data_IF_031264772845
#
_entry.id   IF_031264772845
#
_cell.length_a   1.000
_cell.length_b   1.000
_cell.length_c   1.000
_cell.angle_alpha   90.00
_cell.angle_beta   90.00
_cell.angle_gamma   90.00
#
_symmetry.space_group_name_H-M   'P 1'
#
loop_
_entity.id
_entity.type
_entity.pdbx_description
1 polymer ?
#
# COMPACT_ATOMS: atom_id res chain seq x y z
N UNK A 1 -1.93 12.44 0.50
CA UNK A 1 -0.92 11.64 1.22
C UNK A 1 -1.83 10.34 1.92
N UNK A 2 -1.02 9.43 1.89
CA UNK A 2 -1.57 7.87 2.20
C UNK A 2 -2.32 7.80 3.18
N UNK A 3 -1.87 8.59 4.32
CA UNK A 3 -2.32 8.81 6.02
C UNK A 3 -4.15 9.01 5.83
N UNK A 4 -4.49 9.65 4.41
CA UNK A 4 -5.87 10.29 4.17
C UNK A 4 -6.56 9.02 3.62
N UNK A 5 -6.07 7.98 3.01
CA UNK A 5 -6.19 7.00 2.35
C UNK A 5 -8.22 6.20 3.09
N UNK A 6 -9.14 6.06 2.55
CA UNK A 6 -10.09 5.34 2.74
C UNK A 6 -9.91 3.53 2.53
N UNK A 7 -10.36 2.96 2.83
CA UNK A 7 -10.33 1.24 2.39
C UNK A 7 -10.49 1.56 0.93
N UNK A 8 -11.73 2.33 0.26
CA UNK A 8 -11.30 2.33 -1.05
C UNK A 8 -10.39 2.64 -1.78
N UNK A 9 -9.91 3.76 -1.66
CA UNK A 9 -8.80 4.05 -2.06
C UNK A 9 -7.24 3.62 -1.59
N UNK A 10 -6.93 2.23 -0.84
CA UNK A 10 -5.98 1.81 -0.67
C UNK A 10 -6.63 0.64 -1.85
N UNK A 11 -7.59 -0.06 -1.96
CA UNK A 11 -7.99 -0.89 -2.89
C UNK A 11 -7.74 -0.74 -4.49
N UNK A 12 -8.37 0.94 -5.00
CA UNK A 12 -7.85 1.28 -5.95
C UNK A 12 -6.36 1.40 -6.06
N UNK A 13 -5.41 1.85 -5.07
CA UNK A 13 -4.24 1.49 -5.22
C UNK A 13 -3.45 0.33 -5.39
N UNK A 14 -3.59 -0.72 -4.53
CA UNK A 14 -3.12 -2.10 -4.58
C UNK A 14 -4.02 -2.73 -6.30
N UNK A 15 -5.11 -2.51 -6.72
CA UNK A 15 -5.10 -2.70 -8.09
C UNK A 15 -4.41 -1.81 -9.20
N UNK A 16 -4.25 -0.62 -8.99
CA UNK A 16 -3.33 -0.06 -9.58
C UNK A 16 -2.13 -0.44 -9.97
N UNK A 17 -1.07 -0.50 -8.50
CA UNK A 17 0.28 -1.14 -9.04
C UNK A 17 0.27 -3.03 -9.23
N UNK A 18 -0.69 -3.40 -9.08
CA UNK A 18 -1.27 -4.70 -9.89
C UNK A 18 -1.15 -4.33 -11.32
N UNK A 19 -1.93 -3.34 -11.81
CA UNK A 19 -2.27 -3.06 -13.08
C UNK A 19 -0.54 -3.02 -13.84
N UNK A 20 0.28 -1.75 -13.19
CA UNK A 20 1.20 -1.17 -14.14
C UNK A 20 2.35 -2.25 -13.88
N UNK A 21 2.44 -2.85 -12.76
CA UNK A 21 3.77 -4.10 -12.79
C UNK A 21 3.17 -5.26 -12.90
N UNK A 22 1.90 -5.74 -13.75
CA UNK A 22 1.94 -7.04 -13.88
C UNK A 22 2.04 -8.01 -12.69
N UNK A 23 1.62 -7.42 -11.71
CA UNK A 23 1.73 -8.60 -10.62
C UNK A 23 0.84 -9.91 -10.44
N UNK A 24 1.12 -10.70 -10.41
CA UNK A 24 0.18 -11.97 -10.50
C UNK A 24 -1.23 -11.29 -9.17
N UNK A 25 -2.23 -12.42 -9.03
CA UNK A 25 -3.12 -11.29 -8.30
C UNK A 25 -3.03 -11.23 -7.33
N UNK A 26 -2.97 -9.06 -6.66
CA UNK A 26 -3.26 -9.12 -5.52
C UNK A 26 -4.50 -8.71 -5.08
N UNK A 27 -4.95 -9.57 -3.77
CA UNK A 27 -5.85 -9.79 -2.94
C UNK A 27 -6.35 -8.72 -2.22
N UNK A 28 -7.79 -7.76 -2.86
CA UNK A 28 -7.83 -6.10 -2.47
C UNK A 28 -8.66 -6.85 -1.30
N UNK A 29 -9.23 -7.88 -1.34
CA UNK A 29 -10.13 -8.32 0.36
C UNK A 29 -8.93 -8.64 1.59
N UNK A 30 -7.41 -9.42 1.32
CA UNK A 30 -6.93 -9.42 1.87
C UNK A 30 -6.39 -7.98 3.09
N UNK A 31 -6.59 -6.33 2.28
CA UNK A 31 -6.58 -5.19 3.24
C UNK A 31 -7.52 -4.67 2.95
N UNK A 32 -8.76 -4.87 3.84
CA UNK A 32 -10.02 -4.47 4.16
C UNK A 32 -9.37 -2.95 5.11
N UNK A 33 -8.82 -2.54 5.15
CA UNK A 33 -8.40 -1.53 6.13
C UNK A 33 -7.75 0.07 5.16
N UNK A 34 -8.32 1.40 5.84
CA UNK A 34 -7.85 2.34 5.15
C UNK A 34 -6.31 2.05 5.55
N UNK A 35 -6.14 3.85 4.79
CA UNK A 35 -4.05 4.32 5.01
C UNK A 35 -3.46 4.56 6.46
N UNK A 36 -4.41 4.53 7.08
CA UNK A 36 -3.32 4.65 8.49
C UNK A 36 -3.36 3.30 9.24
N UNK A 37 -4.17 2.59 9.24
CA UNK A 37 -3.92 1.06 9.63
C UNK A 37 -2.90 0.47 8.61
N UNK A 38 -2.81 0.68 7.29
CA UNK A 38 -1.59 0.67 6.48
C UNK A 38 -0.44 0.85 6.78
N UNK A 39 -0.23 2.21 7.10
CA UNK A 39 1.20 2.77 7.98
C UNK A 39 1.44 1.70 9.06
N UNK A 40 0.42 0.69 9.71
CA UNK A 40 1.60 -0.11 10.53
C UNK A 40 1.52 -1.34 10.31
N UNK A 41 1.42 -2.18 8.64
CA UNK A 41 1.71 -2.64 8.37
C UNK A 41 3.25 -2.87 8.10
N UNK A 42 4.23 -4.18 8.38
CA UNK A 42 5.69 -4.62 8.76
C UNK A 42 5.85 -4.94 6.82
N UNK A 43 6.50 -5.21 6.57
CA UNK A 43 7.27 -5.75 5.43
C UNK A 43 6.51 -6.86 5.07
N UNK A 44 6.65 -7.46 6.43
CA UNK A 44 5.97 -9.08 6.53
C UNK A 44 5.02 -9.55 6.08
N UNK A 45 3.99 -8.57 6.63
CA UNK A 45 2.89 -8.30 6.91
C UNK A 45 2.34 -8.39 5.48
N UNK A 46 2.75 -7.57 4.71
CA UNK A 46 2.38 -7.18 2.94
C UNK A 46 3.12 -8.28 2.62
N UNK A 47 4.10 -9.13 2.40
CA UNK A 47 4.65 -10.41 2.21
C UNK A 47 3.51 -11.80 2.55
N UNK A 48 2.89 -11.79 3.33
CA UNK A 48 2.19 -12.59 4.01
C UNK A 48 0.61 -12.37 3.39
N UNK A 49 0.81 -11.33 2.83
CA UNK A 49 -0.74 -11.45 1.98
C UNK A 49 -0.50 -11.29 0.81
N UNK A 50 0.50 -11.04 0.24
CA UNK A 50 1.03 -10.91 -1.29
C UNK A 50 2.53 -11.43 -1.69
N UNK A 51 2.66 -12.73 -1.55
CA UNK A 51 4.19 -13.75 -1.40
C UNK A 51 4.90 -12.82 -2.79
N UNK A 52 4.38 -12.99 -3.72
CA UNK A 52 5.16 -12.25 -5.58
C UNK A 52 4.28 -10.82 -5.45
N UNK A 53 4.93 -9.76 -4.66
CA UNK A 53 4.48 -8.66 -4.60
C UNK A 53 4.29 -7.47 -3.63
N UNK A 54 4.19 -8.14 -2.58
CA UNK A 54 4.28 -7.83 -1.14
C UNK A 54 5.52 -6.55 -0.95
N UNK A 55 6.93 -7.24 -1.64
CA UNK A 55 7.91 -6.11 -1.69
C UNK A 55 7.50 -4.65 -1.85
N UNK A 56 6.98 -5.06 -2.95
CA UNK A 56 6.87 -3.44 -3.74
C UNK A 56 5.82 -2.92 -3.41
N UNK A 57 5.42 -3.78 -3.31
CA UNK A 57 3.63 -2.47 -2.19
C UNK A 57 3.92 -1.56 -1.25
N UNK A 58 4.95 -3.12 -0.48
CA UNK A 58 5.53 -2.37 0.72
C UNK A 58 6.59 -0.74 0.11
N UNK A 59 7.14 -1.20 -0.22
CA UNK A 59 8.14 0.15 -0.97
C UNK A 59 7.55 1.22 -1.55
N UNK A 60 6.43 1.25 -2.28
CA UNK A 60 5.89 2.16 -2.78
C UNK A 60 4.84 2.88 -1.60
N UNK A 61 4.35 2.35 -1.00
CA UNK A 61 3.09 2.88 0.53
C UNK A 61 4.28 3.61 0.91
N UNK A 62 5.76 3.21 1.46
CA UNK A 62 6.50 3.49 1.91
C UNK A 62 6.98 5.10 1.39
N UNK A 63 7.69 5.59 -0.07
CA UNK A 63 7.69 6.31 -0.86
C UNK A 63 6.75 7.45 -0.98
N UNK A 64 5.34 7.16 -0.96
CA UNK A 64 4.47 7.52 -0.93
C UNK A 64 4.37 8.53 0.57
N UNK A 65 4.51 7.55 1.72
CA UNK A 65 4.36 7.98 2.57
C UNK A 65 5.27 8.94 3.36
N UNK A 66 6.69 8.67 2.99
CA UNK A 66 7.67 9.24 3.37
C UNK A 66 8.01 10.68 2.52
N UNK A 67 7.43 10.95 1.05
CA UNK A 67 7.06 12.39 0.48
C UNK A 67 5.80 13.17 1.07
N UNK A 68 4.90 12.31 1.40
CA UNK A 68 3.57 13.02 2.03
C UNK A 68 4.43 13.75 3.62
N UNK A 69 5.02 13.46 4.23
CA UNK A 69 5.44 13.87 5.73
C UNK A 69 6.56 14.62 5.31
N UNK A 70 7.56 15.03 4.04
CA UNK A 70 8.76 15.76 3.65
C UNK A 70 7.50 17.04 3.07
N UNK A 71 6.82 16.82 2.63
CA UNK A 71 5.65 17.89 1.43
C UNK A 71 5.03 18.50 3.09
N UNK A 72 4.81 18.14 4.51
CA UNK A 72 3.83 18.41 5.33
C UNK A 72 5.60 19.37 6.62
N UNK A 73 6.52 19.35 6.34
CA UNK A 73 7.68 20.14 7.23
C UNK A 73 7.36 21.70 6.81
N UNK A 74 7.11 22.46 7.76
CA UNK A 74 7.48 23.62 7.24
C UNK A 74 8.32 24.56 6.57
#
# INVERSE_FOLDING_TARGET
>A
DPRCWSRDDVARWLRHMATIHQLPHVPTDRFLMNGKALCLMSIDMFLGRVPLGGKLLYKDFQLRLGKAMYMSLP
#
